data_IF_111084599899
#
_entry.id   IF_111084599899
#
_cell.length_a   1.000
_cell.length_b   1.000
_cell.length_c   1.000
_cell.angle_alpha   90.00
_cell.angle_beta   90.00
_cell.angle_gamma   90.00
#
_symmetry.space_group_name_H-M   'P 1'
#
loop_
_entity.id
_entity.type
_entity.pdbx_description
1 polymer ?
#
# COMPACT_ATOMS: atom_id res chain seq x y z
N UNK A 1 -17.38 -8.86 18.23
CA UNK A 1 -18.08 -8.62 19.62
C UNK A 1 -19.41 -7.86 19.02
N UNK A 2 -20.40 -8.16 20.11
CA UNK A 2 -21.33 -7.75 20.16
C UNK A 2 -21.10 -6.97 21.59
N UNK A 3 -21.55 -5.50 21.49
CA UNK A 3 -20.94 -4.69 22.55
C UNK A 3 -21.37 -4.89 23.60
N UNK A 4 -22.90 -5.13 24.22
CA UNK A 4 -23.84 -5.81 24.56
C UNK A 4 -23.35 -6.74 25.26
N UNK A 5 -22.88 -8.04 25.31
CA UNK A 5 -22.59 -9.43 25.55
C UNK A 5 -21.46 -9.41 26.11
N UNK A 6 -20.74 -8.30 26.29
CA UNK A 6 -19.56 -7.57 27.20
C UNK A 6 -19.40 -6.74 28.07
N UNK A 7 -20.67 -5.96 27.77
CA UNK A 7 -21.17 -5.10 28.92
C UNK A 7 -21.99 -5.50 30.04
N UNK A 8 -20.94 -6.20 31.30
CA UNK A 8 -22.14 -5.98 32.68
C UNK A 8 -21.49 -5.18 33.01
N UNK A 9 -22.31 -4.29 33.97
CA UNK A 9 -22.14 -3.07 35.08
C UNK A 9 -20.93 -3.37 35.65
N UNK A 10 -20.46 -4.61 36.39
CA UNK A 10 -19.35 -4.82 36.87
C UNK A 10 -18.18 -5.44 35.92
N UNK A 11 -17.91 -5.43 34.66
CA UNK A 11 -17.20 -5.65 33.62
C UNK A 11 -16.88 -4.88 32.55
N UNK A 12 -16.43 -3.69 32.31
CA UNK A 12 -16.12 -2.41 31.69
C UNK A 12 -15.10 -3.17 30.96
N UNK A 13 -14.73 -4.30 30.50
CA UNK A 13 -13.57 -4.49 29.23
C UNK A 13 -13.58 -4.00 28.00
N UNK A 14 -12.71 -3.73 28.51
CA UNK A 14 -12.37 -2.51 27.13
C UNK A 14 -11.54 -3.52 25.92
N UNK A 15 -10.93 -4.28 26.14
CA UNK A 15 -10.05 -5.09 25.04
C UNK A 15 -10.19 -6.70 25.54
N UNK A 16 -10.28 -7.63 24.10
CA UNK A 16 -10.15 -9.06 24.74
C UNK A 16 -9.35 -9.43 23.25
N UNK A 17 -8.15 -10.31 23.60
CA UNK A 17 -7.74 -11.14 22.96
C UNK A 17 -7.96 -12.39 22.93
N UNK A 18 -8.05 -13.37 21.61
CA UNK A 18 -8.38 -14.54 21.61
C UNK A 18 -7.29 -15.10 21.45
N UNK A 19 -6.84 -16.23 21.40
CA UNK A 19 -6.24 -17.46 21.23
C UNK A 19 -4.69 -16.81 20.96
N UNK A 20 -4.43 -15.60 21.66
CA UNK A 20 -2.66 -15.12 21.58
C UNK A 20 -2.47 -14.75 21.02
N UNK A 21 -3.48 -13.41 20.11
CA UNK A 21 -3.53 -12.57 18.87
C UNK A 21 -4.05 -13.24 17.57
N UNK A 22 -4.81 -14.39 17.72
CA UNK A 22 -5.90 -14.61 15.97
C UNK A 22 -6.24 -13.46 16.01
N UNK A 23 -7.29 -13.01 17.30
CA UNK A 23 -8.56 -12.03 17.01
C UNK A 23 -8.21 -11.27 18.13
N UNK A 24 -8.26 -9.94 17.98
CA UNK A 24 -8.44 -8.72 18.75
C UNK A 24 -9.20 -7.91 18.82
N UNK A 25 -10.13 -8.19 19.92
CA UNK A 25 -11.27 -6.98 19.64
C UNK A 25 -11.52 -5.96 20.77
N UNK A 26 -11.24 -4.59 20.05
CA UNK A 26 -11.19 -3.44 20.83
C UNK A 26 -12.65 -2.81 21.16
N UNK A 27 -12.99 -1.74 22.01
CA UNK A 27 -14.14 -1.03 22.27
C UNK A 27 -14.09 0.12 21.67
N UNK A 28 -14.45 0.38 20.74
CA UNK A 28 -14.00 1.97 20.53
C UNK A 28 -15.18 3.22 21.56
N UNK A 29 -16.10 2.80 21.52
CA UNK A 29 -17.46 3.49 21.49
C UNK A 29 -17.70 3.77 23.18
N UNK A 30 -17.98 5.31 23.40
CA UNK A 30 -18.42 5.43 24.79
C UNK A 30 -19.74 4.29 24.87
N UNK A 31 -19.67 4.08 26.50
CA UNK A 31 -21.13 3.59 27.16
C UNK A 31 -22.34 3.82 26.66
N UNK A 32 -22.30 5.63 26.62
CA UNK A 32 -23.86 6.04 26.36
C UNK A 32 -23.97 6.38 24.83
N UNK A 33 -23.43 5.65 23.90
CA UNK A 33 -23.31 5.66 22.60
C UNK A 33 -23.20 6.86 21.74
N UNK A 34 -22.68 7.96 22.26
CA UNK A 34 -22.58 9.23 21.45
C UNK A 34 -21.56 9.85 21.09
N UNK A 35 -20.27 8.59 20.66
CA UNK A 35 -19.03 8.84 20.40
C UNK A 35 -18.16 8.04 20.41
N UNK A 36 -16.52 8.20 20.14
CA UNK A 36 -15.79 7.37 19.95
C UNK A 36 -14.71 7.89 21.35
N UNK A 37 -14.02 6.34 21.87
CA UNK A 37 -13.29 7.01 23.11
C UNK A 37 -12.09 7.68 22.41
N UNK A 38 -11.21 8.25 23.51
CA UNK A 38 -9.79 8.77 23.18
C UNK A 38 -9.24 8.19 22.98
N UNK A 39 -8.23 8.35 21.63
CA UNK A 39 -7.57 7.26 21.22
C UNK A 39 -5.95 6.92 22.00
N UNK A 40 -5.73 8.01 22.71
CA UNK A 40 -5.03 7.50 23.90
C UNK A 40 -4.69 6.67 24.87
N UNK A 41 -6.47 6.36 25.03
CA UNK A 41 -7.27 5.20 25.95
C UNK A 41 -7.55 4.12 25.22
N UNK A 42 -8.13 3.58 23.61
CA UNK A 42 -7.44 2.98 23.00
C UNK A 42 -6.37 2.27 22.28
N UNK A 43 -5.68 3.37 22.19
CA UNK A 43 -3.76 2.62 21.98
C UNK A 43 -3.62 2.10 23.14
N UNK A 44 -3.58 2.50 24.47
CA UNK A 44 -3.27 2.21 26.26
C UNK A 44 -3.77 0.79 25.79
N UNK A 45 -5.18 0.15 25.82
CA UNK A 45 -6.11 -1.03 25.59
C UNK A 45 -5.37 -2.07 24.62
N UNK A 46 -4.84 -1.36 23.55
CA UNK A 46 -4.07 -2.26 22.56
C UNK A 46 -2.76 -2.85 22.85
N UNK A 47 -2.41 -2.05 23.64
CA UNK A 47 -1.03 -2.44 24.07
C UNK A 47 -0.93 -3.64 25.20
N UNK A 48 -2.24 -3.29 25.75
CA UNK A 48 -1.99 -4.55 26.81
C UNK A 48 -2.73 -5.73 26.00
N UNK A 49 -3.89 -5.85 25.53
CA UNK A 49 -3.91 -6.88 24.49
C UNK A 49 -3.19 -7.98 23.75
N UNK A 50 -2.35 -6.79 22.91
CA UNK A 50 -0.85 -7.15 22.17
C UNK A 50 0.31 -8.24 23.25
N UNK A 51 0.41 -7.83 24.59
CA UNK A 51 1.06 -8.44 25.36
C UNK A 51 0.28 -9.35 26.29
N UNK A 52 -1.04 -9.80 26.18
CA UNK A 52 -1.67 -10.84 25.87
C UNK A 52 -1.88 -12.14 24.70
N UNK A 53 -0.86 -12.22 23.75
CA UNK A 53 -0.27 -12.45 22.80
C UNK A 53 0.86 -13.60 23.36
N UNK A 54 1.66 -12.91 24.69
CA UNK A 54 2.84 -13.62 25.16
C UNK A 54 2.53 -14.52 26.65
N UNK A 55 2.01 -12.88 27.49
CA UNK A 55 1.58 -13.36 28.76
C UNK A 55 0.10 -13.60 29.01
N UNK A 56 -0.56 -14.96 29.40
CA UNK A 56 -1.69 -14.73 30.01
C UNK A 56 -1.81 -13.85 31.32
N UNK A 57 -1.54 -14.46 32.09
CA UNK A 57 -1.85 -13.56 33.59
C UNK A 57 -1.46 -12.26 33.78
N UNK A 58 -2.32 -11.75 34.40
CA UNK A 58 -1.19 -10.18 34.66
C UNK A 58 -0.41 -10.53 35.85
N UNK A 59 0.77 -11.00 35.68
CA UNK A 59 1.72 -11.07 36.24
C UNK A 59 3.07 -9.99 35.58
N UNK A 60 4.08 -9.35 36.52
CA UNK A 60 5.29 -8.95 36.79
C UNK A 60 5.43 -8.81 34.98
N UNK A 61 5.86 -10.43 34.90
CA UNK A 61 6.52 -10.07 33.36
C UNK A 61 5.45 -9.45 32.10
N UNK A 62 4.55 -9.66 32.13
CA UNK A 62 2.99 -9.36 31.34
C UNK A 62 2.85 -7.95 31.72
N UNK A 63 3.05 -7.02 32.92
CA UNK A 63 3.03 -5.34 32.86
C UNK A 63 4.73 -4.74 32.29
N UNK A 64 5.63 -5.73 32.70
CA UNK A 64 6.84 -5.21 31.86
C UNK A 64 6.77 -5.07 30.22
N UNK A 65 6.18 -6.02 29.77
CA UNK A 65 6.36 -6.08 28.41
C UNK A 65 5.35 -4.88 27.57
N UNK A 66 4.01 -5.44 28.60
CA UNK A 66 3.16 -3.34 28.19
C UNK A 66 3.74 -2.59 28.44
N UNK A 67 4.40 -2.28 29.62
CA UNK A 67 5.26 -0.38 29.37
C UNK A 67 6.59 -0.84 28.67
N UNK A 68 6.82 -1.83 28.54
CA UNK A 68 8.00 -1.36 27.09
C UNK A 68 7.09 -1.14 25.37
N UNK A 69 5.81 -1.85 24.95
CA UNK A 69 5.39 -1.87 24.01
C UNK A 69 4.71 -0.50 24.03
N UNK A 70 4.26 -0.03 25.19
CA UNK A 70 3.73 1.34 25.21
C UNK A 70 4.36 2.61 24.99
N UNK A 71 5.96 2.33 25.65
CA UNK A 71 7.12 3.26 25.10
C UNK A 71 7.31 2.97 23.87
N UNK A 72 7.49 2.16 23.46
CA UNK A 72 8.36 1.88 21.73
C UNK A 72 7.08 2.56 20.65
N UNK A 73 6.05 2.54 21.49
CA UNK A 73 5.12 3.23 20.24
C UNK A 73 4.76 4.49 20.58
N UNK A 74 5.02 4.81 21.96
CA UNK A 74 5.02 6.48 21.84
C UNK A 74 6.34 7.08 21.30
N UNK A 75 7.50 6.58 21.31
CA UNK A 75 8.81 6.55 20.47
C UNK A 75 8.30 6.76 19.10
N UNK A 76 7.73 5.75 18.70
CA UNK A 76 7.25 5.42 17.26
C UNK A 76 5.84 6.22 16.07
N UNK A 77 5.59 7.09 17.70
CA UNK A 77 4.15 8.17 17.12
C UNK A 77 5.01 9.37 16.06
N UNK A 78 4.72 9.29 14.79
CA UNK A 78 4.93 10.00 14.01
C UNK A 78 4.44 11.55 14.27
N UNK A 79 3.64 11.46 14.78
CA UNK A 79 2.47 12.98 15.10
C UNK A 79 3.76 13.79 16.22
N UNK A 80 4.18 13.03 17.22
CA UNK A 80 4.91 13.71 18.61
C UNK A 80 5.72 13.70 18.16
N UNK A 81 7.01 13.13 17.74
CA UNK A 81 8.40 13.21 16.98
C UNK A 81 8.37 12.13 16.28
N UNK A 82 7.80 11.31 16.12
CA UNK A 82 8.43 10.19 15.48
C UNK A 82 9.21 10.07 13.78
N UNK A 83 10.02 9.71 12.95
CA UNK A 83 10.64 9.63 11.91
C UNK A 83 9.18 9.28 10.75
N UNK A 84 9.06 9.90 9.81
CA UNK A 84 8.34 9.82 8.68
C UNK A 84 9.05 8.45 7.65
N UNK A 85 8.60 7.38 7.23
CA UNK A 85 9.29 6.24 6.23
C UNK A 85 9.59 6.98 5.30
N UNK A 86 9.05 8.23 4.56
CA UNK A 86 8.85 8.61 3.50
C UNK A 86 8.32 10.05 3.05
N UNK A 87 9.21 10.99 2.80
CA UNK A 87 8.77 12.43 2.76
C UNK A 87 7.55 12.32 1.28
N UNK A 88 7.15 11.22 0.82
CA UNK A 88 6.14 11.16 -0.02
C UNK A 88 4.87 11.26 -0.02
N UNK A 89 4.35 12.33 -0.03
CA UNK A 89 2.91 12.55 -0.24
C UNK A 89 2.26 11.34 -1.06
N UNK A 90 1.58 10.05 -0.24
CA UNK A 90 0.57 9.63 -0.76
C UNK A 90 -0.41 9.18 -1.74
N UNK A 91 -1.18 10.35 -0.47
CA UNK A 91 -2.47 10.52 -0.92
C UNK A 91 -2.37 12.43 -0.59
N UNK A 92 -2.80 13.35 -2.20
CA UNK A 92 -3.31 14.55 -1.91
C UNK A 92 -4.81 14.54 -2.15
N UNK A 93 -5.67 15.27 -1.47
CA UNK A 93 -7.04 15.71 -2.33
C UNK A 93 -7.55 16.38 -3.08
N UNK A 94 -5.96 17.49 -3.37
CA UNK A 94 -5.68 17.97 -4.71
C UNK A 94 -5.89 17.37 -6.08
N UNK A 95 -5.76 15.89 -6.13
CA UNK A 95 -5.08 15.08 -6.95
C UNK A 95 -6.40 14.74 -7.42
N UNK A 96 -7.60 14.60 -6.89
CA UNK A 96 -8.92 14.10 -6.84
C UNK A 96 -9.33 14.98 -7.52
N UNK A 97 -9.26 16.33 -7.17
CA UNK A 97 -9.92 18.04 -7.91
C UNK A 97 -8.95 17.59 -9.27
N UNK A 98 -7.97 17.69 -9.88
CA UNK A 98 -7.94 17.64 -10.64
C UNK A 98 -8.24 16.29 -11.57
N UNK A 99 -8.50 15.49 -11.10
CA UNK A 99 -9.06 14.44 -12.13
C UNK A 99 -10.54 14.71 -12.38
N UNK A 100 -11.00 15.42 -11.85
CA UNK A 100 -12.30 15.91 -11.68
C UNK A 100 -12.65 16.77 -12.95
N UNK A 101 -11.48 17.76 -13.26
CA UNK A 101 -11.51 19.05 -13.90
C UNK A 101 -10.76 19.45 -15.06
N UNK A 102 -10.06 18.33 -15.56
CA UNK A 102 -9.14 18.29 -16.23
C UNK A 102 -9.00 17.32 -17.53
N UNK A 103 -9.45 16.56 -18.42
CA UNK A 103 -9.43 15.64 -19.57
C UNK A 103 -8.63 14.34 -19.31
N UNK A 104 -10.03 13.75 -19.44
CA UNK A 104 -9.54 12.35 -19.06
C UNK A 104 -8.33 11.63 -20.08
N UNK A 105 -6.97 11.65 -20.01
CA UNK A 105 -5.76 11.04 -19.85
C UNK A 105 -6.92 9.66 -20.10
N UNK A 106 -7.15 8.80 -21.10
CA UNK A 106 -7.48 7.34 -21.79
C UNK A 106 -6.35 7.42 -20.75
N UNK A 107 -6.00 6.08 -19.83
CA UNK A 107 -5.14 5.83 -19.40
C UNK A 107 -5.43 4.25 -19.45
N UNK A 108 -4.51 4.12 -21.09
CA UNK A 108 -4.68 3.05 -21.56
C UNK A 108 -3.40 2.17 -20.84
N UNK A 109 -3.66 1.44 -19.84
CA UNK A 109 -2.87 0.33 -19.12
C UNK A 109 -2.23 -0.84 -19.80
N UNK A 110 -0.89 0.71 -20.39
CA UNK A 110 0.47 -0.45 -20.71
C UNK A 110 1.72 0.96 -20.31
N UNK A 111 2.33 0.43 -19.46
CA UNK A 111 3.44 0.80 -18.87
C UNK A 111 4.05 -0.21 -19.24
N UNK A 112 4.44 0.53 -20.80
CA UNK A 112 5.47 -0.92 -21.55
C UNK A 112 7.21 -0.58 -21.54
N UNK A 113 7.46 -0.92 -20.60
CA UNK A 113 9.21 -0.92 -20.54
C UNK A 113 9.89 -2.78 -20.29
N UNK A 114 11.07 -2.52 -20.75
CA UNK A 114 11.93 -4.00 -20.79
C UNK A 114 13.03 -3.80 -19.14
N UNK A 115 12.25 -4.59 -18.27
CA UNK A 115 12.80 -4.59 -17.01
C UNK A 115 14.21 -5.77 -17.23
N UNK A 116 15.30 -5.09 -17.39
CA UNK A 116 16.54 -6.45 -17.00
C UNK A 116 16.65 -6.38 -15.52
N UNK A 117 16.08 -7.39 -14.57
CA UNK A 117 16.68 -7.51 -13.06
C UNK A 117 17.90 -7.77 -12.77
N UNK A 118 18.73 -7.02 -12.28
CA UNK A 118 20.17 -7.64 -12.61
C UNK A 118 21.35 -6.93 -12.65
N UNK A 119 21.12 -5.80 -13.35
CA UNK A 119 22.24 -5.52 -14.29
C UNK A 119 22.81 -3.70 -13.53
N UNK A 120 23.56 -3.96 -12.75
CA UNK A 120 24.62 -3.20 -11.63
C UNK A 120 24.61 -1.99 -12.21
N UNK A 121 24.68 -1.37 -10.49
CA UNK A 121 24.72 0.12 -10.63
C UNK A 121 26.14 0.83 -11.14
N UNK A 122 26.10 2.27 -11.40
CA UNK A 122 27.52 3.15 -11.60
C UNK A 122 26.62 3.93 -12.76
N UNK A 123 26.62 4.91 -12.44
CA UNK A 123 27.22 6.38 -12.24
C UNK A 123 27.57 7.50 -13.27
N UNK A 124 27.62 8.57 -12.83
CA UNK A 124 27.60 9.68 -13.37
C UNK A 124 28.45 9.73 -14.61
N UNK A 125 28.15 10.36 -15.70
CA UNK A 125 28.99 11.35 -16.48
C UNK A 125 29.85 10.70 -17.95
N UNK A 126 28.81 11.28 -19.02
CA UNK A 126 30.00 11.86 -20.19
C UNK A 126 30.61 10.17 -20.99
N UNK A 127 30.45 10.32 -22.19
CA UNK A 127 31.14 9.71 -22.85
C UNK A 127 31.34 8.24 -23.67
N UNK A 128 30.79 8.24 -24.93
CA UNK A 128 31.50 7.71 -26.16
C UNK A 128 31.98 6.37 -25.97
N UNK A 129 31.30 5.51 -27.23
CA UNK A 129 32.26 4.46 -28.02
C UNK A 129 32.23 2.98 -27.90
N UNK A 130 31.54 2.15 -28.06
CA UNK A 130 32.24 0.56 -27.77
C UNK A 130 30.52 -0.18 -28.66
N UNK A 131 31.29 -0.78 -29.72
CA UNK A 131 30.35 -1.53 -30.62
C UNK A 131 30.14 -2.94 -29.95
N UNK A 132 29.21 -3.36 -29.57
CA UNK A 132 28.53 -4.39 -29.76
C UNK A 132 27.86 -4.93 -30.09
N UNK A 133 28.02 -5.64 -30.98
CA UNK A 133 26.94 -7.31 -31.83
C UNK A 133 26.36 -7.60 -31.04
N UNK A 134 24.67 -7.04 -30.67
CA UNK A 134 24.21 -8.07 -30.17
C UNK A 134 23.23 -8.29 -31.36
N UNK A 135 23.06 -9.69 -31.78
CA UNK A 135 22.45 -10.66 -32.44
C UNK A 135 21.17 -10.71 -32.31
N UNK A 136 19.98 -10.30 -32.72
CA UNK A 136 19.10 -10.69 -33.09
C UNK A 136 17.44 -9.93 -32.49
N UNK A 137 18.14 -8.58 -31.86
CA UNK A 137 16.66 -8.10 -31.75
C UNK A 137 16.82 -6.86 -32.87
N UNK A 138 15.48 -6.44 -33.41
CA UNK A 138 15.12 -5.80 -34.27
C UNK A 138 15.14 -4.50 -33.16
N UNK A 139 15.74 -3.54 -33.99
CA UNK A 139 15.56 -1.97 -33.28
C UNK A 139 14.18 -1.61 -33.09
N UNK A 140 13.52 -0.97 -32.46
CA UNK A 140 12.15 -0.50 -31.71
C UNK A 140 11.29 0.52 -32.84
N UNK A 141 12.37 1.11 -33.76
CA UNK A 141 12.26 1.79 -35.19
C UNK A 141 11.61 0.62 -36.15
N UNK A 142 12.67 -0.66 -36.32
CA UNK A 142 12.02 -1.37 -37.38
C UNK A 142 10.65 -2.58 -36.27
N UNK A 143 10.69 -2.83 -35.50
CA UNK A 143 9.30 -2.93 -34.64
C UNK A 143 8.02 -2.24 -35.49
N UNK A 144 7.97 -1.33 -34.85
CA UNK A 144 6.83 -0.69 -35.18
C UNK A 144 7.01 -0.27 -36.80
N UNK A 145 7.88 -0.02 -37.54
CA UNK A 145 8.04 0.37 -39.11
C UNK A 145 7.05 -0.96 -39.49
N UNK A 146 7.51 -2.39 -39.09
CA UNK A 146 6.76 -3.59 -39.92
C UNK A 146 5.18 -3.67 -39.19
N UNK A 147 4.86 -3.08 -37.92
CA UNK A 147 3.35 -3.66 -36.85
C UNK A 147 2.48 -2.23 -38.23
N UNK A 148 3.23 -1.29 -38.55
CA UNK A 148 2.49 -0.06 -39.47
C UNK A 148 1.95 -0.71 -40.85
N UNK A 149 3.48 -1.24 -41.32
CA UNK A 149 3.65 -1.45 -42.41
C UNK A 149 2.04 -3.30 -42.92
N UNK A 150 1.76 -4.26 -42.01
CA UNK A 150 1.19 -4.63 -41.48
C UNK A 150 -0.62 -4.70 -41.57
N UNK A 151 -0.61 -3.40 -41.13
CA UNK A 151 -1.59 -2.73 -40.83
C UNK A 151 -2.55 -2.07 -42.47
N UNK A 152 -0.95 -1.29 -42.94
CA UNK A 152 -1.45 -0.94 -44.49
C UNK A 152 -1.71 -2.41 -45.30
N UNK A 153 -1.09 -3.27 -44.95
CA UNK A 153 -1.52 -4.42 -45.84
C UNK A 153 -2.97 -4.79 -45.60
N UNK A 154 -3.17 -5.39 -44.21
CA UNK A 154 -4.70 -5.46 -43.74
C UNK A 154 -5.76 -4.93 -44.92
N UNK A 155 -5.72 -3.54 -44.81
CA UNK A 155 -6.62 -2.17 -44.70
C UNK A 155 -6.58 -2.84 -46.41
N UNK A 156 -5.80 -1.98 -47.34
CA UNK A 156 -5.76 -2.48 -48.56
C UNK A 156 -6.05 -4.05 -49.26
N UNK A 157 -5.79 -5.00 -48.36
CA UNK A 157 -6.62 -6.74 -49.19
C UNK A 157 -7.93 -6.41 -48.52
N UNK A 158 -8.39 -5.82 -47.20
CA UNK A 158 -9.81 -5.54 -47.15
C UNK A 158 -10.39 -4.54 -48.23
N UNK A 159 -9.83 -3.57 -48.38
CA UNK A 159 -10.08 -2.83 -49.50
C UNK A 159 -10.67 -3.58 -50.87
N UNK A 160 -9.74 -4.56 -51.71
CA UNK A 160 -9.27 -5.01 -52.77
C UNK A 160 -10.63 -5.78 -52.77
N UNK A 161 -11.10 -6.85 -51.55
CA UNK A 161 -11.92 -7.28 -51.31
C UNK A 161 -13.64 -7.09 -51.35
N UNK A 162 -13.80 -5.91 -50.93
CA UNK A 162 -14.67 -5.22 -51.24
C UNK A 162 -15.46 -4.73 -52.32
N UNK A 163 -13.94 -4.33 -52.96
CA UNK A 163 -14.27 -3.52 -54.64
C UNK A 163 -14.63 -4.92 -55.33
N UNK A 164 -14.01 -6.53 -55.60
CA UNK A 164 -14.47 -7.55 -56.09
C UNK A 164 -15.21 -7.81 -56.22
N UNK A 165 -17.00 -7.36 -55.05
CA UNK A 165 -18.11 -7.99 -55.02
C UNK A 165 -19.09 -6.95 -55.28
#
# INVERSE_FOLDING_TARGET
MNPAEHTTSESRTLGLNRNKGEVIELRLRTDAYDGYRDYRTIRKTLCHELAHCVFGPHDRDFWNLTSQIEKEVERADWKSGGNQLSNQEFYNPGDWDNVQGGEQFDECGWTGGEFVLGGLQGDSNGGRSGNVASSGTLSRREIMARAAEERMKRESRARKQNDAK
#
